data_IF_903741877972
#
_entry.id   IF_903741877972
#
_cell.length_a   1.000
_cell.length_b   1.000
_cell.length_c   1.000
_cell.angle_alpha   90.00
_cell.angle_beta   90.00
_cell.angle_gamma   90.00
#
_symmetry.space_group_name_H-M   'P 1'
#
loop_
_entity.id
_entity.type
_entity.pdbx_description
1 polymer ?
#
# COMPACT_ATOMS: atom_id res chain seq x y z
N UNK A 1 48.10 19.34 1.35
CA UNK A 1 47.50 18.44 2.10
C UNK A 1 45.95 18.71 2.22
N UNK A 2 45.45 17.69 2.31
CA UNK A 2 43.66 18.03 1.62
C UNK A 2 43.81 18.17 0.42
N UNK A 3 43.62 16.89 -0.65
CA UNK A 3 42.55 15.63 -0.68
C UNK A 3 41.38 15.68 -1.06
N UNK A 4 40.93 15.72 -1.97
CA UNK A 4 39.47 15.56 -2.43
C UNK A 4 38.55 14.56 -1.79
N UNK A 5 37.50 14.48 -1.93
CA UNK A 5 36.27 14.12 -2.25
C UNK A 5 35.53 14.43 -3.41
N UNK A 6 35.43 13.46 -3.99
CA UNK A 6 34.38 13.45 -5.73
C UNK A 6 32.91 12.43 -5.08
N UNK A 7 32.18 13.49 -5.54
CA UNK A 7 31.06 13.03 -5.21
C UNK A 7 30.49 12.17 -7.28
N UNK A 8 29.76 10.94 -7.36
CA UNK A 8 29.36 10.59 -8.19
C UNK A 8 28.09 11.15 -8.94
N UNK A 9 28.43 11.78 -10.07
CA UNK A 9 27.18 11.92 -10.85
C UNK A 9 26.66 10.85 -11.90
N UNK A 10 25.65 10.39 -11.68
CA UNK A 10 24.88 9.55 -12.12
C UNK A 10 24.48 10.18 -14.00
N UNK A 11 25.19 9.26 -14.75
CA UNK A 11 24.70 9.92 -15.95
C UNK A 11 24.12 8.63 -16.44
N UNK A 12 23.04 9.44 -17.14
CA UNK A 12 21.96 8.72 -17.98
C UNK A 12 22.36 8.28 -19.08
N UNK A 13 22.66 7.58 -19.73
CA UNK A 13 22.76 7.11 -20.99
C UNK A 13 21.55 7.06 -22.30
N UNK A 14 22.00 8.33 -22.85
CA UNK A 14 20.82 8.49 -24.33
C UNK A 14 21.66 7.36 -25.03
N UNK A 15 20.60 6.29 -25.54
CA UNK A 15 20.63 5.39 -26.73
C UNK A 15 19.73 6.19 -27.83
N UNK A 16 20.21 6.68 -28.95
CA UNK A 16 19.86 7.12 -29.93
C UNK A 16 19.64 6.08 -30.91
N UNK A 17 18.68 5.43 -31.25
CA UNK A 17 18.37 4.74 -32.97
C UNK A 17 17.99 5.32 -33.94
N UNK A 18 17.98 5.35 -35.22
CA UNK A 18 17.86 5.91 -36.20
C UNK A 18 16.55 5.75 -36.92
N UNK A 19 15.77 7.05 -37.16
CA UNK A 19 14.44 7.27 -38.00
C UNK A 19 14.51 6.05 -39.15
N UNK A 20 13.78 5.62 -39.22
CA UNK A 20 13.04 4.65 -40.53
C UNK A 20 12.05 5.33 -40.87
N UNK A 21 12.08 6.56 -42.39
CA UNK A 21 10.88 6.79 -42.94
C UNK A 21 9.77 5.69 -43.32
N UNK A 22 8.29 5.92 -43.28
CA UNK A 22 7.42 5.08 -43.94
C UNK A 22 6.37 6.22 -43.76
N UNK A 23 5.70 5.79 -44.89
CA UNK A 23 5.16 6.57 -45.65
C UNK A 23 3.23 6.84 -45.40
N UNK A 24 2.96 7.61 -45.52
CA UNK A 24 0.81 7.84 -45.39
C UNK A 24 0.42 6.51 -45.76
N UNK A 25 -0.80 6.07 -45.12
CA UNK A 25 -1.41 5.35 -45.18
C UNK A 25 -2.87 5.46 -44.28
N UNK A 26 -3.60 5.93 -44.24
CA UNK A 26 -4.84 5.70 -44.34
C UNK A 26 -5.32 5.16 -42.53
N UNK A 27 -6.95 6.15 -41.94
CA UNK A 27 -7.24 6.40 -40.76
C UNK A 27 -8.86 5.30 -41.63
N UNK A 28 -8.79 3.71 -40.71
CA UNK A 28 -10.29 3.49 -41.10
C UNK A 28 -10.50 2.56 -39.67
N UNK A 29 -11.57 3.66 -39.09
CA UNK A 29 -12.25 3.15 -37.93
C UNK A 29 -13.32 2.37 -38.33
N UNK A 30 -12.63 0.96 -37.03
CA UNK A 30 -13.27 -0.16 -36.75
C UNK A 30 -12.77 -0.78 -35.48
N UNK A 31 -13.39 -0.85 -34.68
CA UNK A 31 -13.64 -1.82 -33.74
C UNK A 31 -14.08 -2.38 -32.71
N UNK A 32 -15.22 -2.10 -32.90
CA UNK A 32 -16.63 -2.97 -31.79
C UNK A 32 -15.54 -4.54 -31.47
N UNK A 33 -14.74 -4.17 -30.21
CA UNK A 33 -14.95 -5.60 -29.62
C UNK A 33 -15.43 -5.53 -28.28
N UNK A 34 -16.25 -5.81 -28.05
CA UNK A 34 -16.90 -6.77 -27.12
C UNK A 34 -15.81 -8.52 -27.25
N UNK A 35 -15.32 -8.67 -26.08
CA UNK A 35 -14.86 -9.91 -26.41
C UNK A 35 -13.38 -9.89 -25.24
N UNK A 36 -13.52 -10.91 -24.38
CA UNK A 36 -12.86 -11.28 -23.28
C UNK A 36 -12.33 -10.40 -22.23
N UNK A 37 -13.18 -10.67 -20.95
CA UNK A 37 -12.58 -10.82 -19.71
C UNK A 37 -11.44 -11.97 -19.39
N UNK A 38 -10.19 -11.27 -20.25
CA UNK A 38 -9.10 -12.08 -19.89
C UNK A 38 -8.51 -12.09 -18.07
N UNK A 39 -8.65 -13.43 -17.41
CA UNK A 39 -8.19 -14.11 -16.31
C UNK A 39 -6.85 -13.13 -15.91
N UNK A 40 -6.62 -11.87 -16.30
CA UNK A 40 -6.13 -11.27 -15.42
C UNK A 40 -5.62 -11.08 -14.24
N UNK A 41 -4.96 -11.61 -13.49
CA UNK A 41 -5.33 -11.86 -11.77
C UNK A 41 -5.62 -10.32 -11.34
N UNK A 42 -6.01 -9.94 -10.24
CA UNK A 42 -5.90 -8.69 -10.40
C UNK A 42 -4.66 -8.25 -9.34
N UNK A 43 -4.82 -7.08 -10.00
CA UNK A 43 -3.41 -6.62 -10.17
C UNK A 43 -3.59 -5.25 -9.28
N UNK A 44 -2.56 -4.59 -8.50
CA UNK A 44 -2.88 -3.62 -7.65
C UNK A 44 -2.64 -2.27 -8.76
N UNK A 45 -3.32 -1.02 -8.56
CA UNK A 45 -3.39 0.48 -9.43
C UNK A 45 -1.62 0.94 -9.14
N UNK A 46 -1.11 0.96 -10.04
CA UNK A 46 0.36 1.44 -9.68
C UNK A 46 0.39 3.37 -9.21
N UNK A 47 -0.39 3.91 -9.90
CA UNK A 47 -0.66 4.95 -9.40
C UNK A 47 -1.42 5.36 -8.13
N UNK A 48 -2.67 4.62 -7.83
CA UNK A 48 -2.36 4.38 -6.25
C UNK A 48 -1.50 4.16 -5.48
N UNK A 49 -0.77 3.02 -6.00
CA UNK A 49 0.18 2.30 -4.82
C UNK A 49 1.07 3.83 -4.48
N UNK A 50 1.61 4.52 -5.34
CA UNK A 50 2.69 5.53 -5.61
C UNK A 50 1.82 6.72 -4.95
N UNK A 51 0.54 6.73 -5.03
CA UNK A 51 0.05 8.02 -3.92
C UNK A 51 0.29 7.61 -2.24
N UNK A 52 -0.56 6.53 -2.02
CA UNK A 52 -0.33 5.52 -0.71
C UNK A 52 0.50 5.82 0.07
N UNK A 53 1.96 5.26 -0.72
CA UNK A 53 3.22 4.89 -0.65
C UNK A 53 3.60 6.46 -0.26
N UNK A 54 3.87 7.44 -0.92
CA UNK A 54 3.63 8.80 0.13
C UNK A 54 3.12 9.45 0.86
N UNK A 55 1.94 9.00 1.20
CA UNK A 55 1.04 9.08 2.13
C UNK A 55 1.44 8.30 3.51
N UNK A 56 1.77 7.26 3.23
CA UNK A 56 2.74 6.04 4.05
C UNK A 56 3.53 6.77 4.90
N UNK A 57 4.53 7.04 3.78
CA UNK A 57 5.88 7.50 4.24
C UNK A 57 5.84 8.55 5.08
N UNK A 58 5.40 9.89 4.25
CA UNK A 58 5.05 10.34 5.47
C UNK A 58 5.00 10.55 6.69
N UNK A 59 3.31 9.81 6.72
CA UNK A 59 2.75 9.43 8.08
C UNK A 59 3.46 8.74 9.30
N UNK A 60 4.48 7.57 8.66
CA UNK A 60 4.98 7.01 9.73
C UNK A 60 6.15 7.59 10.02
N UNK A 61 6.77 8.61 9.08
CA UNK A 61 7.98 8.97 9.28
C UNK A 61 7.58 10.35 10.68
N UNK A 62 6.32 11.22 10.26
CA UNK A 62 6.08 11.93 11.34
C UNK A 62 5.50 11.50 12.69
N UNK A 63 4.81 10.09 12.45
CA UNK A 63 5.13 9.21 14.02
C UNK A 63 6.22 8.87 14.58
N UNK A 64 7.05 8.65 13.96
CA UNK A 64 9.04 8.02 14.35
C UNK A 64 9.35 9.38 14.99
N UNK A 65 9.12 10.20 14.53
CA UNK A 65 9.84 11.96 15.12
C UNK A 65 9.24 12.17 16.12
N UNK A 66 7.56 12.60 16.34
CA UNK A 66 7.18 12.67 17.91
C UNK A 66 6.77 11.56 18.53
N UNK A 67 7.21 9.94 18.17
CA UNK A 67 6.61 9.26 19.47
C UNK A 67 8.03 8.35 19.34
N UNK A 68 8.79 8.02 18.88
CA UNK A 68 9.91 7.29 18.41
C UNK A 68 9.12 6.11 17.41
N UNK A 69 10.14 4.86 17.81
CA UNK A 69 10.19 4.03 16.27
C UNK A 69 9.64 2.54 17.12
N UNK A 70 9.55 2.08 18.40
CA UNK A 70 9.00 1.50 18.57
C UNK A 70 7.64 0.61 18.76
N UNK A 71 6.82 0.61 18.25
CA UNK A 71 5.44 0.14 17.49
C UNK A 71 6.15 -1.22 17.43
N UNK A 72 5.02 -2.13 17.54
CA UNK A 72 4.99 -3.44 16.99
C UNK A 72 3.88 -4.08 15.80
N UNK A 73 2.66 -2.77 15.78
CA UNK A 73 2.27 -2.85 14.51
C UNK A 73 2.00 -1.72 13.56
N UNK A 74 1.58 -1.68 12.68
CA UNK A 74 0.91 -0.20 11.52
C UNK A 74 -0.14 -0.71 10.82
N UNK A 75 -0.79 -0.20 10.68
CA UNK A 75 -1.96 -0.88 9.53
C UNK A 75 -2.43 0.25 9.35
N UNK A 76 -2.80 0.09 7.09
CA UNK A 76 -3.83 0.87 6.45
C UNK A 76 -4.94 0.40 6.71
N UNK A 77 -5.87 0.50 7.43
CA UNK A 77 -7.56 0.32 7.66
C UNK A 77 -8.61 1.09 7.27
N UNK A 78 -9.21 0.27 6.58
CA UNK A 78 -9.61 1.15 5.26
C UNK A 78 -11.34 -0.35 5.56
N UNK A 79 -11.80 0.28 5.28
CA UNK A 79 -14.15 -0.55 5.05
C UNK A 79 -14.33 -1.55 3.86
N UNK A 80 -15.14 -2.32 3.94
CA UNK A 80 -15.27 -3.17 3.05
C UNK A 80 -15.50 -2.74 1.44
N UNK A 81 -15.31 -1.80 1.29
CA UNK A 81 -15.99 -0.97 0.26
C UNK A 81 -14.52 -0.11 -0.23
N UNK A 82 -13.51 -0.88 0.63
CA UNK A 82 -11.74 -0.49 0.21
C UNK A 82 -11.73 1.22 -0.19
N UNK A 83 -12.20 2.21 0.78
CA UNK A 83 -12.18 3.54 0.89
C UNK A 83 -10.87 3.67 1.43
N UNK A 84 -10.43 4.99 0.95
CA UNK A 84 -9.34 5.56 1.31
C UNK A 84 -8.94 5.00 2.70
N UNK A 85 -7.56 4.62 3.10
CA UNK A 85 -7.46 3.98 4.15
C UNK A 85 -7.14 5.47 4.87
N UNK A 86 -7.02 4.90 6.59
CA UNK A 86 -6.16 5.65 7.72
C UNK A 86 -5.04 4.83 8.17
N UNK A 87 -3.76 5.37 8.35
CA UNK A 87 -3.02 4.87 9.53
C UNK A 87 -3.74 4.77 10.76
N UNK A 88 -3.22 3.57 11.41
CA UNK A 88 -2.68 3.26 12.82
C UNK A 88 -2.09 2.56 13.40
N UNK A 89 -1.42 2.33 14.54
CA UNK A 89 -0.44 1.77 15.10
C UNK A 89 -0.36 1.72 16.46
N UNK A 90 0.26 0.34 16.97
CA UNK A 90 0.39 -0.10 18.43
C UNK A 90 1.48 -0.15 19.27
N UNK A 91 1.87 0.25 20.29
CA UNK A 91 2.87 0.21 20.92
C UNK A 91 3.04 -0.96 21.73
N UNK A 92 3.72 -1.74 22.62
CA UNK A 92 4.15 -2.56 23.63
C UNK A 92 3.55 -2.20 24.83
N UNK A 93 2.21 -2.58 25.00
CA UNK A 93 1.36 -2.62 26.30
C UNK A 93 -0.04 -2.18 25.82
N UNK A 94 -0.28 -1.78 24.55
CA UNK A 94 -1.30 -1.63 24.37
C UNK A 94 -2.11 -2.69 23.69
N UNK A 95 -3.63 -3.00 23.13
CA UNK A 95 -4.39 -4.01 22.22
C UNK A 95 -4.20 -3.81 21.33
N UNK A 96 -4.37 -5.15 20.17
CA UNK A 96 -3.94 -4.90 18.68
C UNK A 96 -5.23 -4.36 18.15
N UNK A 97 -5.97 -4.44 19.03
CA UNK A 97 -7.49 -3.83 18.69
C UNK A 97 -7.36 -2.24 18.87
N UNK A 98 -7.13 -1.32 19.87
CA UNK A 98 -6.77 -0.22 19.55
C UNK A 98 -6.07 0.47 18.32
N UNK A 99 -6.17 -0.16 17.12
CA UNK A 99 -6.45 0.08 16.22
C UNK A 99 -7.13 1.41 15.33
N UNK A 100 -8.53 0.93 16.05
CA UNK A 100 -9.80 1.62 15.89
C UNK A 100 -10.14 3.39 16.97
N UNK A 101 -9.55 2.99 17.76
CA UNK A 101 -9.82 4.16 18.76
C UNK A 101 -8.49 4.69 19.63
N UNK A 102 -7.35 3.93 19.90
CA UNK A 102 -6.04 4.07 20.20
C UNK A 102 -5.61 5.15 19.97
N UNK A 103 -4.39 5.64 20.76
CA UNK A 103 -4.04 7.09 20.61
C UNK A 103 -2.92 7.44 19.61
N UNK A 104 -2.81 6.49 18.20
CA UNK A 104 -2.34 6.52 17.20
C UNK A 104 -3.27 6.30 16.03
N UNK A 105 -4.55 6.22 16.18
CA UNK A 105 -5.86 6.01 15.34
C UNK A 105 -5.48 7.50 14.94
N UNK A 106 -5.77 6.73 12.65
CA UNK A 106 -6.33 8.26 12.28
C UNK A 106 -4.63 9.40 11.98
N UNK A 107 -3.31 8.45 12.83
CA UNK A 107 -2.40 9.40 12.59
C UNK A 107 -1.92 9.88 11.01
N UNK A 108 -1.76 10.84 11.33
CA UNK A 108 -0.89 11.48 9.72
C UNK A 108 -2.34 12.23 8.91
N UNK A 109 -3.35 11.92 9.32
CA UNK A 109 -4.63 12.07 8.52
C UNK A 109 -3.94 13.38 7.33
N UNK A 110 -3.59 14.56 7.61
CA UNK A 110 -2.99 15.69 6.86
C UNK A 110 -2.02 15.11 5.42
N UNK A 111 -1.57 13.78 5.64
CA UNK A 111 -0.99 13.31 4.31
C UNK A 111 -2.01 12.83 3.96
N UNK A 112 -3.03 11.80 4.53
CA UNK A 112 -3.78 10.46 4.01
C UNK A 112 -4.84 10.90 3.71
N UNK A 113 -5.55 12.60 4.02
CA UNK A 113 -6.52 12.99 2.84
C UNK A 113 -6.23 13.78 1.88
N UNK A 114 -4.89 13.66 1.07
CA UNK A 114 -4.38 14.18 0.03
C UNK A 114 -4.50 12.88 -1.08
N UNK A 115 -5.19 11.27 -0.25
CA UNK A 115 -5.50 10.62 -1.37
C UNK A 115 -7.23 10.67 -1.55
N UNK A 116 -7.77 11.67 -1.27
CA UNK A 116 -9.25 11.98 -1.54
C UNK A 116 -9.92 11.86 -2.89
N UNK A 117 -8.87 12.83 -3.67
CA UNK A 117 -8.67 13.04 -4.96
C UNK A 117 -8.33 11.35 -6.23
N UNK A 118 -7.68 11.08 -5.19
CA UNK A 118 -7.23 9.28 -5.99
C UNK A 118 -8.37 8.84 -5.82
N UNK A 119 -8.85 8.71 -5.08
CA UNK A 119 -9.52 7.55 -4.76
C UNK A 119 -11.22 7.76 -4.82
N UNK A 120 -11.15 9.30 -4.70
CA UNK A 120 -13.00 9.50 -5.54
C UNK A 120 -12.93 9.70 -7.12
N UNK A 121 -12.19 10.21 -7.70
CA UNK A 121 -11.81 9.74 -9.01
C UNK A 121 -11.91 8.93 -9.79
N UNK A 122 -11.62 7.41 -8.88
CA UNK A 122 -11.54 6.48 -9.00
C UNK A 122 -12.89 5.47 -8.60
N UNK A 123 -13.46 5.90 -7.51
CA UNK A 123 -15.07 5.67 -7.03
C UNK A 123 -16.14 5.90 -7.98
N UNK A 124 -16.81 5.03 -8.26
CA UNK A 124 -18.44 4.91 -8.27
C UNK A 124 -19.06 3.83 -7.27
N UNK A 125 -19.89 4.70 -6.47
CA UNK A 125 -20.43 4.27 -5.57
C UNK A 125 -21.16 3.90 -5.97
N UNK A 126 -22.02 3.42 -7.08
CA UNK A 126 -23.47 3.16 -7.79
C UNK A 126 -22.71 1.57 -8.67
N UNK A 127 -21.25 1.33 -8.63
CA UNK A 127 -20.72 0.27 -9.36
C UNK A 127 -21.58 -0.92 -8.49
N UNK A 128 -22.49 -1.30 -8.63
CA UNK A 128 -23.11 -2.51 -8.60
C UNK A 128 -22.86 -3.78 -9.45
N UNK A 129 -22.04 -3.83 -10.30
CA UNK A 129 -21.69 -5.02 -11.13
C UNK A 129 -20.60 -5.85 -10.84
N UNK A 130 -20.59 -6.72 -11.75
CA UNK A 130 -19.96 -8.33 -11.30
C UNK A 130 -18.16 -7.31 -11.10
N UNK A 131 -17.79 -6.41 -11.38
CA UNK A 131 -16.51 -5.62 -11.34
C UNK A 131 -15.95 -5.27 -10.16
N UNK A 132 -17.02 -4.85 -8.80
CA UNK A 132 -17.21 -4.67 -8.18
C UNK A 132 -16.20 -5.01 -7.11
N UNK A 133 -16.13 -6.29 -6.70
CA UNK A 133 -15.30 -7.37 -6.08
C UNK A 133 -13.77 -6.63 -6.89
N UNK A 134 -13.82 -7.29 -7.86
CA UNK A 134 -12.42 -6.74 -8.33
C UNK A 134 -11.49 -5.38 -8.30
N UNK A 135 -12.96 -4.93 -7.97
CA UNK A 135 -12.40 -3.36 -7.89
C UNK A 135 -11.65 -3.20 -6.43
N UNK A 136 -12.39 -3.67 -5.50
CA UNK A 136 -12.29 -3.51 -4.77
C UNK A 136 -11.08 -4.27 -3.93
N UNK A 137 -10.81 -5.16 -4.82
CA UNK A 137 -9.51 -6.25 -4.52
C UNK A 137 -8.30 -5.49 -5.24
N UNK A 138 -8.57 -4.95 -6.02
CA UNK A 138 -7.56 -4.10 -7.15
C UNK A 138 -7.07 -2.69 -5.57
N UNK A 139 -7.55 -2.03 -5.35
CA UNK A 139 -7.79 -1.67 -3.73
C UNK A 139 -6.66 -1.89 -2.81
N UNK A 140 -7.21 -3.18 -2.22
CA UNK A 140 -6.51 -3.94 -1.19
C UNK A 140 -5.37 -4.15 -1.58
N UNK A 141 -5.07 -4.55 -3.07
CA UNK A 141 -4.02 -5.26 -3.68
C UNK A 141 -3.01 -3.72 -3.51
N UNK A 142 -2.96 -2.80 -4.03
CA UNK A 142 -2.80 -1.80 -4.10
C UNK A 142 -1.56 -1.04 -2.14
N UNK A 143 -2.82 -1.17 -1.23
CA UNK A 143 -2.18 -1.10 -0.28
C UNK A 143 -0.90 -2.02 0.43
N UNK A 144 -1.59 -3.68 -0.07
CA UNK A 144 -0.84 -3.97 0.34
C UNK A 144 0.59 -3.90 -0.51
N UNK A 145 0.98 -3.88 -1.62
CA UNK A 145 1.94 -3.85 -2.81
C UNK A 145 2.78 -2.41 -1.91
N UNK A 146 2.19 -1.04 -1.64
CA UNK A 146 2.40 -0.12 -1.02
C UNK A 146 3.30 -0.43 0.43
N UNK A 147 2.74 -1.28 1.11
CA UNK A 147 3.34 -1.73 2.34
C UNK A 147 4.77 -2.79 2.35
N UNK A 148 4.48 -3.30 1.29
CA UNK A 148 5.58 -4.31 0.68
C UNK A 148 7.07 -3.54 0.37
N UNK A 149 6.67 -2.41 -0.65
CA UNK A 149 7.44 -1.28 -0.98
C UNK A 149 8.22 -0.74 0.26
N UNK A 150 7.67 -0.07 1.50
CA UNK A 150 7.75 0.63 2.44
C UNK A 150 8.74 -0.28 3.46
N UNK A 151 8.13 -1.77 3.36
CA UNK A 151 9.17 -2.57 4.13
C UNK A 151 10.28 -2.96 3.49
N UNK A 152 10.33 -3.00 2.41
CA UNK A 152 11.49 -3.60 1.92
C UNK A 152 12.56 -2.15 2.00
N UNK A 153 11.96 -1.25 1.68
CA UNK A 153 12.70 0.53 2.51
C UNK A 153 13.38 0.22 3.48
N UNK A 154 12.69 -0.48 4.38
CA UNK A 154 12.61 -0.29 5.75
C UNK A 154 12.24 0.73 6.99
N UNK A 155 11.60 0.85 6.38
CA UNK A 155 10.23 1.71 7.05
C UNK A 155 10.47 1.43 8.43
N UNK A 156 9.59 0.11 8.07
CA UNK A 156 8.86 -0.43 9.96
C UNK A 156 10.31 -1.21 10.63
N UNK A 157 11.19 -1.01 10.15
CA UNK A 157 12.42 -1.59 10.60
C UNK A 157 13.45 -2.61 9.95
N UNK A 158 14.56 -3.33 10.27
CA UNK A 158 15.02 -4.14 9.53
C UNK A 158 15.51 -5.25 10.75
N UNK A 159 15.79 -6.55 10.04
CA UNK A 159 16.48 -7.54 10.90
C UNK A 159 15.46 -7.80 11.97
N UNK A 160 16.20 -8.01 13.58
CA UNK A 160 15.14 -8.06 14.31
C UNK A 160 14.48 -7.08 15.12
N UNK A 161 14.92 -5.80 14.69
CA UNK A 161 13.32 -5.24 14.68
C UNK A 161 12.11 -5.56 13.64
N UNK A 162 12.57 -5.73 12.62
CA UNK A 162 11.20 -6.22 11.30
C UNK A 162 10.63 -7.48 12.07
N UNK A 163 11.15 -8.37 12.73
CA UNK A 163 10.74 -9.77 13.20
C UNK A 163 9.86 -9.14 14.41
N UNK A 164 10.18 -7.97 14.73
CA UNK A 164 9.03 -7.67 15.97
C UNK A 164 7.93 -6.49 15.55
N UNK A 165 7.85 -6.19 14.42
CA UNK A 165 6.76 -5.17 13.95
C UNK A 165 5.55 -6.06 13.06
N UNK A 166 4.45 -6.15 12.92
CA UNK A 166 3.42 -6.57 11.70
C UNK A 166 3.27 -5.37 11.40
N UNK A 167 3.00 -5.48 9.93
CA UNK A 167 2.54 -4.18 9.06
C UNK A 167 1.18 -5.09 7.92
N UNK A 168 0.02 -4.49 8.39
CA UNK A 168 -1.36 -4.87 8.02
C UNK A 168 -2.29 -3.74 6.93
N UNK A 169 -2.87 -4.27 5.88
CA UNK A 169 -3.76 -4.05 5.63
C UNK A 169 -5.11 -4.35 6.33
N UNK A 170 -6.12 -3.96 7.01
CA UNK A 170 -7.35 -3.81 7.92
C UNK A 170 -8.39 -4.03 7.21
N UNK A 171 -9.40 -4.43 7.03
CA UNK A 171 -10.64 -4.12 6.51
C UNK A 171 -11.44 -4.01 8.31
N UNK A 172 -12.68 -2.96 8.39
CA UNK A 172 -13.35 -2.77 9.28
C UNK A 172 -14.35 -2.66 9.11
N UNK A 173 -15.54 -3.31 9.47
CA UNK A 173 -15.13 -4.24 10.58
C UNK A 173 -14.42 -5.52 10.08
N UNK A 174 -13.59 -6.29 10.77
CA UNK A 174 -13.08 -7.20 10.41
C UNK A 174 -13.58 -8.63 9.62
N UNK A 175 -13.02 -8.78 8.98
CA UNK A 175 -13.36 -9.96 7.76
C UNK A 175 -12.32 -10.98 7.47
N UNK A 176 -12.57 -12.01 7.09
CA UNK A 176 -11.49 -13.26 7.06
C UNK A 176 -10.09 -12.82 5.95
N UNK A 177 -10.67 -11.57 5.23
CA UNK A 177 -9.31 -11.04 4.75
C UNK A 177 -8.36 -11.07 5.38
N UNK A 178 -8.30 -9.91 6.39
CA UNK A 178 -7.24 -9.43 7.41
C UNK A 178 -6.45 -10.88 7.92
N UNK A 179 -6.91 -11.93 8.26
CA UNK A 179 -6.26 -13.02 8.44
C UNK A 179 -4.83 -13.49 6.95
N UNK A 180 -5.57 -13.57 5.88
CA UNK A 180 -4.81 -13.83 4.90
C UNK A 180 -3.49 -12.50 4.27
N UNK A 181 -4.36 -11.14 5.01
CA UNK A 181 -3.44 -10.41 4.14
C UNK A 181 -1.89 -10.19 5.37
N UNK A 182 -2.13 -10.32 6.74
CA UNK A 182 -0.93 -10.46 7.59
C UNK A 182 -0.25 -11.49 7.33
N UNK A 183 -0.78 -12.66 7.09
CA UNK A 183 -0.15 -14.00 6.44
C UNK A 183 0.50 -13.38 5.33
N UNK A 184 0.53 -12.64 4.77
CA UNK A 184 1.06 -12.36 3.30
C UNK A 184 2.37 -11.36 3.53
N UNK A 185 1.94 -10.44 4.51
CA UNK A 185 2.85 -9.47 4.68
C UNK A 185 3.66 -9.42 6.12
N UNK A 186 3.75 -10.58 6.43
CA UNK A 186 4.91 -10.64 7.74
C UNK A 186 4.80 -11.93 7.61
N UNK A 187 7.00 -11.78 8.07
CA UNK A 187 7.55 -13.39 8.43
C UNK A 187 6.61 -14.39 9.37
N UNK A 188 7.00 -15.53 9.09
CA UNK A 188 6.35 -16.24 9.65
C UNK A 188 7.13 -15.95 10.87
N UNK A 189 6.71 -16.06 12.20
CA UNK A 189 6.91 -16.69 13.86
C UNK A 189 6.28 -15.71 15.26
N UNK A 190 6.62 -16.17 15.87
CA UNK A 190 5.90 -16.21 17.42
C UNK A 190 4.66 -14.72 17.48
N UNK A 191 5.36 -13.41 16.52
CA UNK A 191 4.30 -11.74 16.70
C UNK A 191 2.98 -12.87 16.05
N UNK A 192 3.52 -13.02 14.67
CA UNK A 192 2.59 -13.38 14.17
C UNK A 192 1.57 -14.57 14.28
N UNK A 193 2.19 -15.76 14.77
CA UNK A 193 1.22 -16.38 15.32
C UNK A 193 0.62 -16.33 16.53
N UNK A 194 1.02 -15.63 17.52
CA UNK A 194 0.10 -15.23 18.53
C UNK A 194 -1.44 -13.82 17.76
N UNK A 195 -0.96 -13.06 16.81
CA UNK A 195 -1.81 -12.27 16.64
C UNK A 195 -3.18 -12.91 15.68
N UNK A 196 -2.27 -14.39 14.98
CA UNK A 196 -3.48 -15.31 14.13
C UNK A 196 -4.61 -15.63 15.47
N UNK A 197 -4.05 -16.06 16.23
CA UNK A 197 -4.87 -16.78 17.74
C UNK A 197 -5.86 -16.16 17.89
N UNK A 198 -5.29 -14.60 18.62
CA UNK A 198 -6.63 -13.68 18.67
C UNK A 198 -7.33 -13.53 18.42
N UNK A 199 -7.18 -13.41 16.61
CA UNK A 199 -8.11 -13.18 16.09
C UNK A 199 -8.99 -14.50 15.79
N UNK A 200 -8.82 -15.57 15.79
CA UNK A 200 -9.31 -16.52 15.55
C UNK A 200 -10.52 -16.91 16.79
N UNK A 201 -9.82 -16.24 18.13
CA UNK A 201 -10.80 -16.50 19.37
C UNK A 201 -11.80 -15.57 19.06
N UNK A 202 -11.99 -14.53 17.99
CA UNK A 202 -13.15 -12.90 18.08
C UNK A 202 -14.10 -13.41 16.62
#
# INVERSE_FOLDING_TARGET
MYSGYSVPVCTWYLATTPIAHLTSGEAECTLLQCGAMSATGIVADPELTAAIAEATWYAVTTLHEAHGSDFYQYSLCTTGEALRPYLSATKPGMDWWDLFDGPFALWGEEYMSKLHDVFDARWNPHRLDADYDAYCDARYRSMEETLKQLDSEGLFGTGEKRKKTLIGVLVVPPDATNTEQMIRLNPPGELLDRWLDECDES
#
